data_IF_536028745010
#
_entry.id   IF_536028745010
#
_cell.length_a   1.000
_cell.length_b   1.000
_cell.length_c   1.000
_cell.angle_alpha   90.00
_cell.angle_beta   90.00
_cell.angle_gamma   90.00
#
_symmetry.space_group_name_H-M   'P 1'
#
loop_
_entity.id
_entity.type
_entity.pdbx_description
1 polymer ?
#
# COMPACT_ATOMS: atom_id res chain seq x y z
N UNK A 1 40.57 -7.79 52.95
CA UNK A 1 40.27 -6.99 51.68
C UNK A 1 40.18 -7.93 50.36
N UNK A 2 40.77 -8.81 50.12
CA UNK A 2 40.94 -9.27 48.94
C UNK A 2 39.78 -10.14 48.43
N UNK A 3 39.07 -11.07 49.23
CA UNK A 3 37.57 -11.86 49.33
C UNK A 3 36.05 -11.07 48.92
N UNK A 4 36.17 -9.98 49.65
CA UNK A 4 34.96 -8.87 49.30
C UNK A 4 35.22 -8.32 47.94
N UNK A 5 36.50 -8.19 47.58
CA UNK A 5 36.50 -7.24 46.06
C UNK A 5 35.68 -8.59 44.79
N UNK A 6 36.16 -9.98 45.05
CA UNK A 6 35.54 -11.05 44.30
C UNK A 6 33.97 -11.01 44.31
N UNK A 7 33.42 -10.97 45.68
CA UNK A 7 31.74 -10.61 45.32
C UNK A 7 31.20 -9.82 44.55
N UNK A 8 31.97 -8.76 44.81
CA UNK A 8 31.49 -7.73 43.79
C UNK A 8 32.11 -7.35 42.78
N UNK A 9 32.97 -8.08 42.31
CA UNK A 9 32.86 -8.02 40.53
C UNK A 9 32.00 -9.77 39.91
N UNK A 10 31.36 -10.39 40.93
CA UNK A 10 30.95 -11.69 40.28
C UNK A 10 29.27 -10.62 40.51
N UNK A 11 29.15 -10.35 41.40
CA UNK A 11 27.72 -9.63 41.54
C UNK A 11 27.29 -8.61 40.23
N UNK A 12 28.33 -7.45 39.70
CA UNK A 12 28.52 -7.13 38.36
C UNK A 12 28.20 -7.92 37.37
N UNK A 13 28.76 -8.86 37.04
CA UNK A 13 28.55 -9.55 36.15
C UNK A 13 27.61 -10.21 35.89
N UNK A 14 26.65 -10.61 36.98
CA UNK A 14 25.40 -11.63 36.95
C UNK A 14 24.43 -10.32 36.52
N UNK A 15 24.67 -8.82 37.50
CA UNK A 15 23.65 -7.45 36.20
C UNK A 15 23.54 -7.77 34.86
N UNK A 16 24.83 -7.85 34.33
CA UNK A 16 25.09 -7.48 32.78
C UNK A 16 24.20 -8.53 31.73
N UNK A 17 23.92 -9.84 32.68
CA UNK A 17 23.68 -11.20 32.16
C UNK A 17 22.21 -11.14 31.74
N UNK A 18 20.98 -10.44 32.41
CA UNK A 18 19.81 -10.36 32.39
C UNK A 18 19.26 -9.36 31.46
N UNK A 19 20.14 -8.39 30.50
CA UNK A 19 19.90 -7.85 29.44
C UNK A 19 19.20 -8.24 28.34
N UNK A 20 19.56 -9.33 27.82
CA UNK A 20 19.26 -10.11 26.66
C UNK A 20 18.48 -11.24 26.99
N UNK A 21 16.67 -10.99 27.42
CA UNK A 21 15.89 -11.46 27.45
C UNK A 21 15.47 -11.44 25.74
N UNK A 22 15.46 -12.31 24.98
CA UNK A 22 14.95 -12.16 23.92
C UNK A 22 12.74 -12.17 24.48
N UNK A 23 12.32 -11.27 24.03
CA UNK A 23 10.81 -11.09 24.20
C UNK A 23 10.59 -11.91 23.05
N UNK A 24 9.97 -13.03 23.73
CA UNK A 24 9.35 -13.79 22.37
C UNK A 24 8.20 -12.91 22.25
N UNK A 25 8.43 -12.24 20.94
CA UNK A 25 7.52 -11.89 20.59
C UNK A 25 6.09 -12.63 20.26
N UNK A 26 4.84 -12.37 21.25
CA UNK A 26 3.74 -13.65 20.83
C UNK A 26 3.67 -13.66 19.61
N UNK A 27 3.35 -14.94 19.13
CA UNK A 27 3.13 -15.37 17.97
C UNK A 27 1.48 -14.42 17.26
N UNK A 28 1.74 -13.53 15.83
CA UNK A 28 0.31 -12.99 15.35
C UNK A 28 -0.22 -13.80 15.58
N UNK A 29 -0.70 -14.76 15.82
CA UNK A 29 -1.89 -15.64 15.56
C UNK A 29 -3.19 -15.34 15.74
N UNK A 30 -3.64 -14.77 16.93
CA UNK A 30 -4.95 -14.06 17.56
C UNK A 30 -5.24 -13.20 18.51
N UNK A 31 -4.49 -11.78 18.44
CA UNK A 31 -4.68 -10.69 18.11
C UNK A 31 -5.96 -10.18 17.81
N UNK A 32 -6.82 -9.81 18.73
CA UNK A 32 -8.01 -8.88 18.24
C UNK A 32 -7.21 -7.71 17.40
N UNK A 33 -8.57 -6.78 16.79
CA UNK A 33 -8.23 -5.89 15.77
C UNK A 33 -8.21 -4.89 16.86
N UNK A 34 -6.58 -4.72 16.92
CA UNK A 34 -6.59 -3.28 17.46
C UNK A 34 -7.18 -2.14 17.32
N UNK A 35 -7.69 -1.49 18.81
CA UNK A 35 -8.24 -0.74 18.33
C UNK A 35 -7.58 1.00 18.28
N UNK A 36 -6.25 0.61 18.46
CA UNK A 36 -5.77 1.94 18.64
C UNK A 36 -4.66 1.54 16.94
N UNK A 37 -4.50 3.06 16.59
CA UNK A 37 -3.64 3.15 14.84
C UNK A 37 -1.71 2.85 15.39
N UNK A 38 -1.45 1.87 14.78
CA UNK A 38 0.41 2.12 14.83
C UNK A 38 1.18 3.50 15.54
N UNK A 39 1.99 3.69 16.07
CA UNK A 39 2.26 5.07 16.52
C UNK A 39 3.66 5.45 15.42
N UNK A 40 3.72 4.21 14.80
CA UNK A 40 4.99 4.61 13.65
C UNK A 40 4.28 5.45 12.39
N UNK A 41 5.32 5.39 11.58
CA UNK A 41 5.04 6.33 10.41
C UNK A 41 3.95 5.10 9.62
N UNK A 42 4.65 3.91 9.64
CA UNK A 42 4.21 3.04 8.78
C UNK A 42 2.74 2.52 9.53
N UNK A 43 1.89 2.67 8.64
CA UNK A 43 0.26 2.19 8.88
C UNK A 43 -0.62 1.07 8.60
N UNK A 44 0.41 0.33 6.96
CA UNK A 44 -0.29 -0.45 6.73
C UNK A 44 1.04 -1.14 5.75
N UNK A 45 1.06 -2.67 6.18
CA UNK A 45 1.92 -3.79 5.45
C UNK A 45 1.42 -4.70 5.37
N UNK A 46 1.48 -5.70 4.42
CA UNK A 46 1.01 -6.81 4.26
C UNK A 46 2.38 -7.28 3.36
N UNK A 47 3.01 -8.90 3.75
CA UNK A 47 4.24 -9.10 2.88
C UNK A 47 3.39 -10.06 1.89
N UNK A 48 2.57 -10.61 1.93
CA UNK A 48 1.86 -11.79 1.43
C UNK A 48 2.51 -13.10 1.29
N UNK A 49 3.38 -13.23 2.71
CA UNK A 49 4.37 -14.13 3.05
C UNK A 49 3.51 -15.06 4.02
N UNK A 50 3.04 -16.29 3.04
CA UNK A 50 1.65 -17.12 3.51
C UNK A 50 2.65 -18.50 4.08
N UNK A 51 3.36 -18.01 5.12
CA UNK A 51 3.41 -19.69 5.92
C UNK A 51 2.85 -20.27 6.77
N UNK A 52 1.96 -19.62 7.69
CA UNK A 52 1.07 -19.87 8.45
C UNK A 52 -0.22 -19.43 8.59
N UNK A 53 -1.10 -19.19 9.70
CA UNK A 53 -2.58 -19.06 9.37
C UNK A 53 -3.05 -17.94 8.54
N UNK A 54 -2.54 -16.76 8.43
CA UNK A 54 -2.94 -16.16 7.24
C UNK A 54 -1.85 -14.71 6.59
N UNK A 55 -1.46 -15.22 5.23
CA UNK A 55 -0.54 -14.66 4.51
C UNK A 55 -1.21 -12.98 3.76
N UNK A 56 -2.27 -13.09 3.80
CA UNK A 56 -2.88 -11.76 4.07
C UNK A 56 -3.32 -10.95 5.37
N UNK A 57 -2.66 -11.32 6.29
CA UNK A 57 -2.54 -10.53 7.37
C UNK A 57 -1.77 -9.09 7.52
N UNK A 58 -2.39 -8.16 7.89
CA UNK A 58 -1.69 -6.81 8.15
C UNK A 58 -0.72 -7.12 9.39
N UNK A 59 0.80 -6.87 8.49
CA UNK A 59 1.82 -7.00 9.91
C UNK A 59 1.89 -6.02 10.67
N UNK A 60 1.35 -4.81 10.64
CA UNK A 60 1.64 -3.87 11.53
C UNK A 60 0.63 -3.85 12.94
N UNK A 61 -0.66 -4.14 12.64
CA UNK A 61 -1.96 -4.38 13.81
C UNK A 61 -2.07 -5.71 13.74
N UNK A 62 -2.08 -6.96 12.27
CA UNK A 62 -2.73 -8.19 12.35
C UNK A 62 -4.06 -7.97 11.87
N UNK A 63 -4.27 -6.94 11.18
CA UNK A 63 -5.51 -6.84 10.08
C UNK A 63 -6.11 -7.89 9.67
N UNK A 64 -7.11 -8.39 9.45
CA UNK A 64 -7.40 -9.76 8.73
C UNK A 64 -7.69 -9.22 7.14
N UNK A 65 -7.82 -9.98 5.96
CA UNK A 65 -8.82 -9.50 5.29
C UNK A 65 -10.15 -10.18 5.58
N UNK A 66 -11.09 -9.77 5.12
CA UNK A 66 -12.38 -9.92 5.56
C UNK A 66 -13.03 -10.63 4.20
N UNK A 67 -12.89 -10.60 2.95
CA UNK A 67 -13.18 -11.08 1.79
C UNK A 67 -12.85 -12.13 1.67
N UNK A 68 -14.16 -13.25 0.91
CA UNK A 68 -15.28 -13.76 0.92
C UNK A 68 -14.87 -15.36 1.71
N UNK A 69 -13.40 -15.56 1.29
CA UNK A 69 -12.39 -16.50 1.92
C UNK A 69 -11.18 -15.94 2.12
N UNK A 70 -10.49 -16.09 2.98
CA UNK A 70 -9.16 -15.55 3.75
C UNK A 70 -8.21 -15.15 2.48
N UNK A 71 -8.01 -15.81 1.44
CA UNK A 71 -7.29 -15.38 0.01
C UNK A 71 -7.97 -15.81 -1.15
N UNK A 72 -8.26 -14.20 -1.52
CA UNK A 72 -8.92 -14.74 -3.52
C UNK A 72 -7.62 -14.97 -3.86
N UNK A 73 -6.45 -14.77 -3.76
CA UNK A 73 -5.57 -14.27 -4.70
C UNK A 73 -4.70 -16.08 -4.76
N UNK A 74 -3.97 -16.50 -5.49
CA UNK A 74 -2.94 -17.33 -5.65
C UNK A 74 -1.84 -17.25 -4.85
N UNK A 75 -0.98 -18.14 -3.72
CA UNK A 75 -0.20 -17.88 -3.63
C UNK A 75 1.18 -18.17 -4.99
N UNK A 76 1.87 -17.54 -4.74
CA UNK A 76 3.19 -17.62 -5.54
C UNK A 76 4.63 -17.25 -4.98
N UNK A 77 6.03 -17.53 -5.58
CA UNK A 77 6.96 -16.70 -5.51
C UNK A 77 6.71 -15.31 -5.80
N UNK A 78 7.67 -15.02 -4.73
CA UNK A 78 7.04 -13.43 -4.20
C UNK A 78 8.70 -12.75 -4.68
N UNK A 79 9.42 -11.33 -4.64
CA UNK A 79 9.95 -10.87 -3.96
C UNK A 79 11.14 -11.60 -4.03
N UNK A 80 10.74 -11.75 -2.66
CA UNK A 80 11.22 -12.31 -1.18
C UNK A 80 10.37 -13.09 -0.43
N UNK A 81 10.63 -14.40 -0.55
CA UNK A 81 9.85 -15.33 0.06
C UNK A 81 8.26 -15.31 -0.81
N UNK A 82 7.57 -15.86 -0.23
CA UNK A 82 5.71 -15.28 -1.13
C UNK A 82 5.29 -14.44 -1.56
N UNK A 83 4.24 -14.52 -2.95
CA UNK A 83 4.11 -13.00 -2.79
C UNK A 83 2.33 -13.75 -3.27
N UNK A 84 1.72 -12.66 -3.64
CA UNK A 84 0.44 -12.94 -4.22
C UNK A 84 -0.12 -12.93 -5.55
N UNK A 85 -0.98 -13.58 -6.44
CA UNK A 85 -1.03 -13.55 -7.63
C UNK A 85 -2.32 -13.40 -7.20
N UNK A 86 -2.74 -12.16 -8.49
CA UNK A 86 -4.44 -11.17 -8.51
C UNK A 86 -4.75 -12.57 -9.67
N UNK A 87 -6.21 -12.77 -9.33
CA UNK A 87 -6.82 -13.32 -9.83
C UNK A 87 -8.25 -12.17 -10.58
N UNK A 88 -8.20 -12.59 -11.86
CA UNK A 88 -9.46 -12.06 -12.21
C UNK A 88 -10.84 -11.79 -11.79
N UNK A 89 -11.25 -10.48 -11.39
CA UNK A 89 -12.89 -10.78 -10.65
C UNK A 89 -12.67 -10.79 -9.53
N UNK A 90 -11.54 -10.71 -8.54
CA UNK A 90 -10.87 -10.78 -7.74
C UNK A 90 -10.55 -10.06 -6.81
N UNK A 91 -10.45 -9.47 -5.91
CA UNK A 91 -9.78 -8.82 -4.96
C UNK A 91 -9.56 -9.12 -3.19
N UNK A 92 -8.60 -8.56 -2.15
CA UNK A 92 -8.59 -8.86 -1.52
C UNK A 92 -9.44 -7.29 -0.85
N UNK A 93 -9.89 -7.59 0.75
CA UNK A 93 -10.81 -6.49 1.12
C UNK A 93 -10.30 -6.86 2.97
N UNK A 94 -9.58 -5.59 3.05
CA UNK A 94 -9.09 -4.82 4.54
C UNK A 94 -10.10 -4.33 4.83
N UNK A 95 -10.24 -4.54 6.23
CA UNK A 95 -11.73 -3.99 6.76
C UNK A 95 -10.94 -2.64 7.32
N UNK A 96 -9.85 -1.91 7.73
CA UNK A 96 -8.79 -1.20 8.25
C UNK A 96 -7.91 -0.90 7.39
N UNK A 97 -7.07 -0.08 7.69
CA UNK A 97 -5.93 0.45 6.81
C UNK A 97 -4.95 1.46 8.46
N UNK A 98 -5.85 1.38 9.58
CA UNK A 98 -4.90 2.02 10.39
C UNK A 98 -4.76 3.51 10.56
N UNK A 99 -5.66 5.00 9.90
CA UNK A 99 -5.58 5.75 10.26
C UNK A 99 -4.76 6.21 9.00
N UNK A 100 -4.60 6.03 8.34
CA UNK A 100 -3.24 6.35 6.90
C UNK A 100 -4.36 7.47 5.89
N UNK A 101 -5.57 7.14 6.41
CA UNK A 101 -6.33 8.13 5.38
C UNK A 101 -6.76 9.46 6.27
N UNK A 102 -6.10 9.63 7.31
CA UNK A 102 -6.09 10.88 8.11
C UNK A 102 -4.54 11.40 7.76
N UNK A 103 -3.51 10.74 7.18
CA UNK A 103 -2.49 11.63 7.05
C UNK A 103 -2.71 12.90 6.47
N UNK A 104 -1.66 13.57 6.19
CA UNK A 104 -1.51 14.72 5.85
C UNK A 104 -0.57 14.88 4.59
N UNK A 105 0.12 13.58 4.72
CA UNK A 105 1.33 13.17 3.63
C UNK A 105 1.43 11.73 3.68
N UNK A 106 2.28 11.17 2.43
CA UNK A 106 2.00 10.07 2.50
C UNK A 106 2.82 9.29 1.63
N UNK A 107 3.19 7.79 2.27
CA UNK A 107 3.95 6.96 0.51
C UNK A 107 3.51 5.64 0.43
N UNK A 108 2.66 5.23 -0.39
CA UNK A 108 2.58 3.82 -1.00
C UNK A 108 3.69 3.63 -1.52
N UNK A 109 4.34 2.06 -0.95
CA UNK A 109 5.14 1.10 -1.55
C UNK A 109 4.76 -0.45 -1.87
N UNK A 110 4.96 -1.13 -3.42
CA UNK A 110 4.83 -2.18 -3.79
C UNK A 110 5.69 -2.67 -4.71
N UNK A 111 5.56 -3.99 -4.10
CA UNK A 111 6.35 -4.62 -5.54
C UNK A 111 5.29 -5.45 -5.98
N UNK A 112 5.29 -5.44 -7.45
CA UNK A 112 4.39 -5.74 -8.57
C UNK A 112 5.14 -6.51 -9.92
N UNK A 113 4.52 -7.20 -10.12
CA UNK A 113 4.86 -8.26 -11.06
C UNK A 113 3.54 -8.71 -12.25
N UNK A 114 3.92 -7.74 -13.91
CA UNK A 114 2.70 -7.29 -14.44
C UNK A 114 2.90 -8.07 -16.06
N UNK A 115 2.38 -9.05 -16.34
CA UNK A 115 2.27 -9.08 -18.20
C UNK A 115 1.41 -8.41 -18.70
N UNK A 116 1.44 -7.24 -19.16
CA UNK A 116 0.64 -6.55 -20.00
C UNK A 116 -0.80 -6.12 -19.34
N UNK A 117 -2.09 -5.87 -19.77
CA UNK A 117 -3.25 -5.14 -19.31
C UNK A 117 -3.77 -6.58 -18.76
N UNK A 118 -5.10 -7.14 -18.26
CA UNK A 118 -5.89 -7.94 -18.39
C UNK A 118 -6.87 -7.14 -18.73
N UNK A 119 -7.77 -7.89 -19.39
CA UNK A 119 -8.88 -7.83 -20.18
C UNK A 119 -10.25 -7.55 -19.49
N UNK A 120 -10.60 -6.48 -19.48
CA UNK A 120 -12.33 -6.44 -18.61
C UNK A 120 -13.04 -7.72 -19.36
N UNK A 121 -14.54 -7.37 -18.87
CA UNK A 121 -15.39 -8.60 -18.75
C UNK A 121 -16.03 -8.88 -20.66
N UNK A 122 -15.60 -7.60 -21.31
CA UNK A 122 -16.40 -7.68 -22.97
C UNK A 122 -14.73 -8.25 -23.52
N UNK A 123 -13.75 -8.49 -22.92
CA UNK A 123 -12.47 -8.71 -23.49
C UNK A 123 -11.94 -7.44 -24.38
N UNK A 124 -11.66 -6.19 -23.64
CA UNK A 124 -11.10 -5.33 -23.94
C UNK A 124 -10.11 -5.29 -22.56
N UNK A 125 -9.12 -4.49 -22.80
CA UNK A 125 -8.33 -3.96 -21.96
C UNK A 125 -8.41 -3.01 -20.81
N UNK A 126 -8.52 -3.32 -19.93
CA UNK A 126 -8.71 -2.84 -18.54
C UNK A 126 -7.56 -2.29 -17.57
N UNK A 127 -7.80 -1.53 -16.64
CA UNK A 127 -6.54 -1.20 -15.80
C UNK A 127 -6.75 -1.87 -14.94
N UNK A 128 -5.11 -2.10 -14.32
CA UNK A 128 -4.52 -3.12 -13.63
C UNK A 128 -4.73 -2.46 -12.06
N UNK A 129 -5.54 -2.18 -10.99
CA UNK A 129 -5.56 -1.77 -10.03
C UNK A 129 -4.64 -2.51 -8.92
N UNK A 130 -3.91 -1.55 -8.06
CA UNK A 130 -3.00 -1.91 -7.72
C UNK A 130 -3.87 -1.84 -6.18
N UNK A 131 -4.24 -0.88 -5.61
CA UNK A 131 -5.45 -0.62 -4.55
C UNK A 131 -6.50 0.65 -5.00
N UNK A 132 -7.54 0.23 -4.08
CA UNK A 132 -8.27 1.43 -4.01
C UNK A 132 -9.17 1.49 -2.85
N UNK A 133 -9.24 2.93 -2.48
CA UNK A 133 -10.27 3.28 -1.22
C UNK A 133 -11.97 3.57 -1.91
N UNK A 134 -12.75 2.43 -1.88
CA UNK A 134 -13.44 2.45 -1.80
C UNK A 134 -14.57 3.48 -1.38
N UNK A 135 -15.36 4.49 -1.78
CA UNK A 135 -16.05 5.02 -1.21
C UNK A 135 -17.73 5.10 -0.91
N UNK A 136 -18.33 5.39 0.34
CA UNK A 136 -19.94 5.27 0.29
C UNK A 136 -20.33 5.70 -1.25
N UNK A 137 -21.70 4.88 -1.77
CA UNK A 137 -22.04 5.80 -2.59
C UNK A 137 -22.23 6.85 -2.85
N UNK A 138 -22.27 7.67 -3.54
CA UNK A 138 -22.94 8.83 -4.10
C UNK A 138 -21.75 10.07 -3.57
N UNK A 139 -20.70 9.71 -2.72
CA UNK A 139 -19.27 10.72 -2.44
C UNK A 139 -19.01 11.57 -3.45
N UNK A 140 -18.42 10.70 -4.06
CA UNK A 140 -18.08 10.93 -5.61
C UNK A 140 -18.44 10.14 -6.82
N UNK A 141 -18.01 10.69 -8.39
CA UNK A 141 -18.53 10.36 -9.09
C UNK A 141 -18.00 8.19 -9.60
N UNK A 142 -16.24 8.41 -8.74
CA UNK A 142 -15.64 7.52 -8.51
C UNK A 142 -15.90 6.52 -7.91
N UNK A 143 -17.14 6.69 -7.17
CA UNK A 143 -17.05 6.03 -6.09
C UNK A 143 -15.41 5.83 -5.48
N UNK A 144 -14.87 6.27 -5.28
CA UNK A 144 -13.54 6.16 -4.63
C UNK A 144 -12.62 7.56 -3.90
N UNK A 145 -12.57 7.56 -2.76
CA UNK A 145 -11.96 8.28 -2.26
C UNK A 145 -10.29 8.77 -2.35
N UNK A 146 -9.57 7.17 -3.53
CA UNK A 146 -8.50 7.21 -4.05
C UNK A 146 -8.72 6.25 -4.79
N UNK A 147 -7.16 6.13 -5.60
CA UNK A 147 -6.80 4.62 -6.68
C UNK A 147 -5.44 4.69 -6.84
N UNK A 148 -4.87 3.68 -6.99
CA UNK A 148 -4.31 3.61 -8.14
C UNK A 148 -3.20 2.78 -8.68
N UNK A 149 -3.19 2.68 -10.12
CA UNK A 149 -3.42 1.37 -11.30
C UNK A 149 -2.45 1.62 -12.29
N UNK A 150 -2.11 0.67 -13.02
CA UNK A 150 -1.54 0.79 -13.87
C UNK A 150 -2.66 0.11 -14.98
N UNK A 151 -1.87 1.14 -16.49
CA UNK A 151 -2.87 0.79 -17.48
C UNK A 151 -1.38 0.74 -18.73
N UNK A 152 -1.25 -0.60 -19.51
CA UNK A 152 -0.60 -0.49 -20.73
C UNK A 152 0.06 -1.75 -20.70
N UNK A 153 1.08 -1.90 -21.73
CA UNK A 153 1.98 -2.49 -21.89
C UNK A 153 3.54 -2.70 -21.55
N UNK A 154 4.11 -4.00 -21.71
CA UNK A 154 5.50 -3.72 -21.81
C UNK A 154 6.70 -2.86 -22.39
N UNK A 155 5.60 -2.18 -23.96
CA UNK A 155 6.35 -0.91 -24.35
C UNK A 155 6.27 -0.22 -23.94
N UNK A 156 4.92 0.36 -23.36
CA UNK A 156 4.08 1.82 -22.56
C UNK A 156 3.67 0.90 -21.27
N UNK A 157 3.73 2.03 -20.13
CA UNK A 157 2.87 1.22 -19.10
C UNK A 157 2.54 3.10 -18.44
N UNK A 158 1.15 3.23 -18.27
CA UNK A 158 0.79 5.10 -17.71
C UNK A 158 0.62 4.17 -15.95
N UNK A 159 1.38 5.07 -14.99
CA UNK A 159 0.99 4.96 -13.85
C UNK A 159 -0.21 5.65 -13.35
N UNK A 160 -1.09 5.64 -12.96
CA UNK A 160 -2.31 6.73 -12.61
C UNK A 160 -2.57 6.64 -11.38
N UNK A 161 -2.82 7.90 -10.90
CA UNK A 161 -3.56 7.68 -9.13
C UNK A 161 -4.75 8.92 -9.22
N UNK A 162 -5.38 8.63 -8.57
CA UNK A 162 -6.64 9.76 -8.14
C UNK A 162 -6.49 9.70 -6.67
N UNK A 163 -7.16 11.25 -5.73
CA UNK A 163 -7.10 10.99 -4.62
C UNK A 163 -8.29 12.24 -4.42
N UNK A 164 -9.04 12.04 -3.65
CA UNK A 164 -10.20 12.97 -3.29
C UNK A 164 -10.43 13.50 -2.03
N UNK A 165 -9.99 14.76 -2.05
CA UNK A 165 -9.99 15.73 -1.01
C UNK A 165 -11.01 16.55 -0.28
N UNK A 166 -11.80 16.91 0.47
CA UNK A 166 -12.68 18.33 0.58
C UNK A 166 -12.11 19.55 -0.62
N UNK A 167 -12.96 19.93 -1.21
CA UNK A 167 -12.31 21.02 -1.62
C UNK A 167 -12.05 22.38 -1.31
N UNK A 168 -12.27 22.33 0.09
CA UNK A 168 -12.01 23.30 1.18
C UNK A 168 -11.66 22.62 2.52
N UNK A 169 -10.36 22.75 2.37
CA UNK A 169 -9.23 21.79 4.01
C UNK A 169 -9.63 22.08 4.82
N UNK A 170 -10.58 23.35 4.95
CA UNK A 170 -11.22 23.84 6.39
C UNK A 170 -12.59 23.44 6.79
N UNK A 171 -13.07 22.95 5.77
CA UNK A 171 -14.29 22.45 6.18
C UNK A 171 -14.39 21.16 5.36
N UNK A 172 -14.24 19.97 6.20
CA UNK A 172 -14.19 18.53 5.66
C UNK A 172 -15.83 18.02 5.33
N UNK A 173 -17.01 18.97 5.15
CA UNK A 173 -17.90 19.10 4.80
C UNK A 173 -18.08 19.78 3.45
N UNK A 174 -17.16 20.20 3.10
CA UNK A 174 -17.09 20.45 1.70
C UNK A 174 -17.38 19.67 0.80
N UNK A 175 -17.89 19.84 -0.91
CA UNK A 175 -17.73 19.26 -1.82
C UNK A 175 -16.67 18.36 -2.17
N UNK A 176 -16.51 17.42 -2.25
CA UNK A 176 -15.30 16.97 -2.79
C UNK A 176 -15.00 16.92 -4.23
N UNK A 177 -13.28 16.98 -4.15
CA UNK A 177 -12.34 16.97 -5.19
C UNK A 177 -11.32 16.70 -5.36
N UNK A 178 -11.34 16.13 -6.72
CA UNK A 178 -10.50 14.98 -7.11
C UNK A 178 -8.89 16.22 -7.74
N UNK A 179 -7.74 15.18 -7.57
CA UNK A 179 -6.94 15.47 -8.41
C UNK A 179 -6.26 14.12 -8.93
N UNK A 180 -5.88 14.40 -10.30
CA UNK A 180 -5.15 12.63 -10.91
C UNK A 180 -3.76 12.90 -10.86
N UNK A 181 -3.03 12.08 -10.70
CA UNK A 181 -1.41 12.28 -10.84
C UNK A 181 -1.20 10.98 -12.26
N UNK A 182 -1.10 11.32 -12.98
CA UNK A 182 -0.73 10.54 -14.26
C UNK A 182 0.53 10.31 -14.78
N UNK A 183 1.35 9.38 -15.31
CA UNK A 183 2.55 9.55 -16.13
C UNK A 183 1.70 8.56 -16.82
N UNK A 184 1.20 9.44 -18.64
CA UNK A 184 1.13 8.77 -19.37
C UNK A 184 1.31 9.80 -20.49
N UNK A 185 1.04 9.36 -22.31
CA UNK A 185 1.35 10.01 -23.04
C UNK A 185 3.03 10.15 -23.32
N UNK A 186 3.64 11.20 -23.49
CA UNK A 186 4.90 10.84 -23.60
C UNK A 186 5.58 10.46 -22.38
N UNK A 187 4.90 10.35 -21.22
CA UNK A 187 5.62 10.34 -19.87
C UNK A 187 4.97 8.48 -19.58
N UNK A 188 4.67 7.93 -20.19
CA UNK A 188 4.46 6.68 -20.16
C UNK A 188 5.85 5.74 -19.71
N UNK A 189 5.78 4.63 -18.79
CA UNK A 189 7.20 3.94 -18.56
C UNK A 189 7.36 2.65 -19.08
N UNK A 190 8.42 2.13 -20.01
CA UNK A 190 8.57 1.50 -20.93
C UNK A 190 8.98 0.15 -19.38
N UNK A 191 8.88 -1.37 -19.93
CA UNK A 191 9.62 -2.40 -19.09
C UNK A 191 8.71 -2.38 -17.88
N UNK A 192 7.72 -1.59 -17.85
CA UNK A 192 6.68 -2.08 -16.22
C UNK A 192 5.98 -3.32 -16.45
N UNK A 193 6.15 -4.16 -17.43
CA UNK A 193 4.64 -4.80 -17.89
C UNK A 193 5.53 -6.11 -18.41
N UNK A 194 6.72 -6.42 -18.15
CA UNK A 194 7.92 -7.30 -18.27
C UNK A 194 7.54 -8.85 -18.19
N UNK A 195 6.76 -8.88 -17.34
CA UNK A 195 6.87 -9.97 -16.17
C UNK A 195 7.93 -9.97 -15.87
N UNK A 196 8.58 -9.33 -15.11
CA UNK A 196 9.11 -9.31 -13.49
C UNK A 196 8.90 -8.42 -12.86
N UNK A 197 9.80 -8.48 -11.43
CA UNK A 197 9.26 -7.47 -10.44
C UNK A 197 9.85 -6.67 -10.69
N UNK A 198 8.79 -5.12 -10.36
CA UNK A 198 9.27 -4.10 -10.05
C UNK A 198 8.89 -3.55 -8.83
N UNK A 199 9.55 -2.43 -8.19
CA UNK A 199 9.26 -1.71 -7.45
C UNK A 199 8.78 -0.64 -7.52
N UNK A 200 7.58 -0.44 -6.75
CA UNK A 200 7.06 0.92 -7.08
C UNK A 200 6.68 2.30 -6.00
N UNK A 201 7.29 3.36 -5.81
CA UNK A 201 6.26 4.10 -4.54
C UNK A 201 6.12 5.18 -4.79
N UNK A 202 4.52 5.75 -4.70
CA UNK A 202 4.11 6.93 -4.74
C UNK A 202 4.25 7.89 -3.31
N UNK A 203 4.49 8.83 -3.62
CA UNK A 203 4.44 9.82 -2.47
C UNK A 203 3.56 11.21 -2.50
N UNK A 204 3.25 11.97 -1.59
CA UNK A 204 2.83 13.03 -1.47
C UNK A 204 3.34 13.81 -0.35
N UNK A 205 4.16 15.21 -0.69
CA UNK A 205 4.11 16.12 0.33
C UNK A 205 3.47 17.39 0.61
N UNK A 206 2.67 17.30 1.74
CA UNK A 206 1.79 18.40 2.05
C UNK A 206 2.60 20.02 2.16
N UNK A 207 3.83 20.11 1.91
CA UNK A 207 5.26 21.22 2.45
C UNK A 207 4.60 21.54 0.94
N UNK A 208 4.52 21.05 0.07
CA UNK A 208 4.72 22.06 -1.52
C UNK A 208 3.53 21.35 -2.60
N UNK A 209 2.75 20.27 -1.62
CA UNK A 209 1.77 19.30 -2.47
C UNK A 209 2.33 18.68 -4.11
N UNK A 210 3.49 17.71 -3.30
CA UNK A 210 4.23 17.66 -5.14
C UNK A 210 3.51 16.20 -4.69
N UNK A 211 4.07 15.38 -5.83
CA UNK A 211 3.51 13.88 -5.80
C UNK A 211 4.34 13.37 -6.79
N UNK A 212 5.17 12.65 -6.19
CA UNK A 212 6.88 11.82 -6.59
C UNK A 212 6.16 10.11 -6.76
N UNK A 213 6.87 9.82 -8.25
CA UNK A 213 6.87 8.69 -8.61
C UNK A 213 7.99 7.79 -8.40
N UNK A 214 8.38 6.91 -8.14
CA UNK A 214 8.94 6.36 -7.91
C UNK A 214 9.44 4.80 -8.34
N UNK A 215 10.23 4.39 -9.57
CA UNK A 215 10.35 3.08 -9.99
C UNK A 215 11.82 2.23 -9.60
N UNK A 216 11.61 1.29 -9.33
CA UNK A 216 12.98 0.25 -9.19
C UNK A 216 13.84 1.43 -8.48
N UNK A 217 13.41 1.89 -7.49
CA UNK A 217 14.28 2.80 -6.04
C UNK A 217 14.52 4.41 -6.83
N UNK A 218 14.54 4.40 -8.07
CA UNK A 218 14.78 5.51 -8.83
C UNK A 218 13.52 6.75 -9.01
N UNK A 219 13.46 8.02 -8.76
CA UNK A 219 12.64 9.11 -8.92
C UNK A 219 12.63 9.12 -10.56
N UNK A 220 11.40 9.18 -10.52
CA UNK A 220 10.50 9.20 -12.16
C UNK A 220 10.86 11.01 -12.19
N UNK A 221 11.51 11.56 -13.11
CA UNK A 221 11.37 13.05 -13.39
C UNK A 221 10.36 13.74 -13.81
N UNK A 222 9.55 13.27 -13.90
CA UNK A 222 8.28 14.12 -14.12
C UNK A 222 7.24 14.05 -13.03
N UNK A 223 7.72 15.05 -11.93
CA UNK A 223 7.11 15.22 -10.57
C UNK A 223 5.62 16.02 -11.05
N UNK A 224 4.19 15.59 -10.22
CA UNK A 224 3.14 15.77 -10.33
C UNK A 224 2.83 16.96 -9.46
N UNK A 225 2.19 17.98 -9.26
CA UNK A 225 1.21 18.98 -8.16
C UNK A 225 -0.17 19.28 -8.23
N UNK A 226 -0.84 19.16 -6.99
CA UNK A 226 -1.94 19.50 -6.63
C UNK A 226 -2.26 21.17 -5.91
N UNK A 227 -1.14 21.49 -7.10
CA UNK A 227 -1.49 22.99 -7.40
C UNK A 227 -2.09 23.89 -5.79
N UNK A 228 -0.82 23.78 -4.86
CA UNK A 228 -1.13 24.67 -3.67
C UNK A 228 -1.87 23.92 -2.66
N UNK A 229 -2.57 22.55 -2.71
CA UNK A 229 -3.50 22.19 -1.91
C UNK A 229 -3.04 21.88 -0.55
N UNK A 230 -1.43 21.65 0.02
CA UNK A 230 -1.37 21.82 1.56
C UNK A 230 -1.90 20.25 2.32
N UNK A 231 -2.14 20.07 2.61
CA UNK A 231 -2.66 19.16 3.91
C UNK A 231 -3.42 18.26 3.27
N UNK A 232 -3.19 16.51 2.73
CA UNK A 232 -3.90 16.00 2.47
C UNK A 232 -5.35 15.48 3.08
N UNK A 233 -6.53 15.47 3.25
CA UNK A 233 -7.26 15.28 4.02
C UNK A 233 -8.84 14.51 3.30
N UNK A 234 -8.28 12.64 3.17
CA UNK A 234 -9.05 12.10 2.83
C UNK A 234 -10.13 12.03 3.73
N UNK A 235 -11.49 11.59 3.13
CA UNK A 235 -12.46 11.55 4.15
C UNK A 235 -12.71 10.35 4.83
N UNK A 236 -12.10 9.81 5.79
CA UNK A 236 -12.09 8.85 6.80
C UNK A 236 -13.76 7.99 6.64
N UNK A 237 -14.46 8.82 7.14
CA UNK A 237 -16.01 8.38 7.59
C UNK A 237 -16.55 8.50 6.11
N UNK A 238 -16.13 8.42 4.73
CA UNK A 238 -16.81 7.67 3.31
C UNK A 238 -16.29 6.49 3.10
N UNK A 239 -15.05 6.14 3.39
CA UNK A 239 -14.21 4.94 3.28
C UNK A 239 -14.72 3.68 3.81
N UNK A 240 -15.52 2.95 3.18
CA UNK A 240 -15.98 1.67 3.50
C UNK A 240 -15.44 0.58 3.06
N UNK A 241 -14.50 0.93 2.31
CA UNK A 241 -13.35 -0.70 2.16
C UNK A 241 -12.27 -0.20 1.22
N UNK A 242 -11.33 -1.26 2.01
CA UNK A 242 -10.04 -0.84 1.57
C UNK A 242 -9.73 -2.13 0.98
N UNK A 243 -9.22 -2.02 -0.61
CA UNK A 243 -9.11 -2.67 -1.92
C UNK A 243 -7.83 -3.18 -2.03
N UNK A 244 -7.23 -4.34 -2.30
CA UNK A 244 -5.92 -4.84 -2.54
C UNK A 244 -6.23 -5.82 -4.15
N UNK A 245 -5.86 -5.17 -4.93
CA UNK A 245 -6.18 -5.88 -6.71
C UNK A 245 -7.70 -5.53 -7.41
N UNK A 246 -8.02 -4.12 -6.68
CA UNK A 246 -9.43 -4.08 -7.60
C UNK A 246 -9.92 -2.41 -7.55
N UNK A 247 -10.68 -2.01 -8.63
CA UNK A 247 -11.07 -0.77 -8.54
C UNK A 247 -12.06 -0.77 -7.91
N UNK A 248 -12.62 0.55 -7.66
CA UNK A 248 -13.66 0.81 -6.84
C UNK A 248 -15.18 0.70 -6.90
N UNK A 249 -15.55 0.00 -8.11
CA UNK A 249 -16.63 -0.27 -8.53
C UNK A 249 -17.69 -1.75 -7.85
N UNK A 250 -19.20 -1.61 -7.88
CA UNK A 250 -19.48 -2.73 -6.76
C UNK A 250 -19.71 -3.86 -7.25
N UNK A 251 -19.19 -4.04 -8.59
CA UNK A 251 -19.09 -5.50 -9.56
C UNK A 251 -18.26 -5.49 -10.70
N UNK A 252 -17.79 -6.42 -11.37
CA UNK A 252 -17.01 -6.81 -12.14
C UNK A 252 -17.90 -7.12 -13.66
N UNK A 253 -18.96 -6.14 -13.88
CA UNK A 253 -20.17 -6.81 -14.35
C UNK A 253 -20.04 -6.07 -15.60
N UNK A 254 -19.28 -5.00 -15.92
CA UNK A 254 -19.75 -3.61 -17.00
C UNK A 254 -18.32 -3.77 -17.64
N UNK A 255 -18.07 -3.28 -19.09
CA UNK A 255 -16.96 -2.49 -19.49
C UNK A 255 -16.31 -1.18 -18.92
N UNK A 256 -16.85 -1.05 -17.24
CA UNK A 256 -16.60 -0.22 -16.58
C UNK A 256 -15.03 -0.04 -16.27
N UNK A 257 -14.33 0.76 -16.15
CA UNK A 257 -12.88 0.54 -16.22
C UNK A 257 -12.83 0.68 -14.67
N UNK A 258 -13.53 1.02 -13.69
CA UNK A 258 -13.14 1.51 -12.52
C UNK A 258 -13.98 -0.09 -11.90
N UNK A 259 -14.38 -1.20 -12.74
CA UNK A 259 -14.55 -2.21 -12.40
C UNK A 259 -13.26 -3.36 -12.64
N UNK A 260 -12.05 -2.81 -12.87
CA UNK A 260 -11.57 -3.20 -13.36
C UNK A 260 -10.72 -4.56 -12.06
N UNK A 261 -9.81 -5.39 -12.25
CA UNK A 261 -9.05 -6.23 -10.99
C UNK A 261 -7.96 -5.87 -11.68
N UNK A 262 -6.63 -6.54 -10.30
CA UNK A 262 -5.28 -6.60 -11.23
C UNK A 262 -5.23 -8.03 -11.35
N UNK A 263 -4.63 -8.36 -12.07
CA UNK A 263 -3.70 -10.13 -12.60
C UNK A 263 -2.30 -9.69 -13.01
N UNK A 264 -1.71 -10.48 -11.64
CA UNK A 264 -0.42 -10.40 -11.88
C UNK A 264 0.20 -10.50 -10.43
N UNK A 265 1.76 -10.12 -9.80
CA UNK A 265 2.02 -10.46 -8.86
C UNK A 265 2.04 -8.87 -7.85
N UNK A 266 1.53 -9.45 -6.82
CA UNK A 266 2.05 -7.95 -5.50
C UNK A 266 2.76 -8.85 -4.16
N UNK A 267 3.48 -8.02 -4.03
CA UNK A 267 3.88 -8.67 -2.85
C UNK A 267 4.71 -6.98 -2.67
N UNK A 268 4.75 -7.17 -0.53
CA UNK A 268 5.31 -6.01 0.34
C UNK A 268 4.51 -4.87 0.09
N UNK A 269 3.42 -4.93 0.04
CA UNK A 269 2.31 -3.29 0.29
C UNK A 269 2.93 -3.08 1.44
N UNK A 270 3.15 -1.52 1.04
CA UNK A 270 2.98 -0.83 2.08
C UNK A 270 2.79 0.52 2.40
N UNK A 271 2.22 1.58 3.19
CA UNK A 271 1.30 2.73 3.04
C UNK A 271 1.81 3.29 4.30
N UNK A 272 2.75 4.60 3.99
CA UNK A 272 3.03 5.13 5.68
C UNK A 272 2.32 6.83 6.14
N UNK A 273 2.10 6.86 6.76
CA UNK A 273 1.49 8.31 6.97
C UNK A 273 2.64 9.65 6.77
N UNK A 274 3.73 9.24 5.86
CA UNK A 274 4.76 10.75 6.29
C UNK A 274 5.50 9.89 4.46
N UNK A 275 5.93 11.25 4.40
CA UNK A 275 6.81 11.35 2.79
C UNK A 275 8.29 10.58 3.30
N UNK A 276 8.17 8.87 2.56
CA UNK A 276 9.78 8.78 2.59
C UNK A 276 10.61 9.65 2.29
N UNK A 277 12.11 9.75 2.03
CA UNK A 277 12.73 10.27 1.94
C UNK A 277 13.53 9.24 0.45
N UNK A 278 14.26 9.80 -0.33
CA UNK A 278 14.61 8.83 -1.68
C UNK A 278 15.54 7.72 -1.30
N UNK A 279 16.10 8.44 -0.12
CA UNK A 279 17.19 6.86 0.16
C UNK A 279 16.83 6.08 1.24
N UNK A 280 15.45 5.66 1.42
CA UNK A 280 14.24 5.16 2.22
C UNK A 280 14.12 4.09 1.45
N UNK A 281 13.35 5.01 -0.05
CA UNK A 281 12.37 4.87 -0.81
C UNK A 281 13.35 3.84 -1.14
N UNK A 282 14.84 4.19 -1.85
CA UNK A 282 16.01 3.28 -2.80
C UNK A 282 16.36 2.08 -1.29
N UNK A 283 15.81 2.35 -0.19
CA UNK A 283 16.39 1.09 0.85
C UNK A 283 15.52 0.20 0.78
N UNK A 284 14.09 0.46 0.60
CA UNK A 284 12.98 -0.26 0.37
C UNK A 284 13.37 -1.51 -0.78
N UNK A 285 13.68 -0.68 -1.88
CA UNK A 285 14.31 -1.45 -3.41
C UNK A 285 15.22 -2.17 -3.11
N UNK A 286 16.51 -1.95 -2.53
CA UNK A 286 17.53 -2.51 -2.10
C UNK A 286 17.46 -3.68 -1.74
N UNK A 287 16.40 -3.98 -0.11
CA UNK A 287 16.43 -5.01 0.76
C UNK A 287 15.93 -5.91 0.40
N UNK A 288 14.77 -5.76 -0.43
CA UNK A 288 13.72 -6.34 -1.08
C UNK A 288 12.53 -6.99 -0.30
N UNK A 289 12.67 -6.00 1.54
CA UNK A 289 12.24 -6.76 2.61
C UNK A 289 11.00 -5.44 3.10
#
# INVERSE_FOLDING_TARGET
>A
MKKTLHCLLAASAILFASSCQKIDQPGMGNYPADANSPNGPLKFYVAFDGTSANPLMNAVDSIKATFPSDNPFTNAAGINGSGATGVSEKYIKYPSFNAWAASSSFTISVWFKQDGQTKNNTGGNGPQYIMSLKASDGYHWSNAVGFLFLEGNNTACAVKSMFVSPSDPANPNSSPSDAWFTWEGGQMIAGLCDDQWHHMALTYDESNSSVKLFIDGVQNPNVKTWGGHGALRLSTTKIIDYRVGAGPSNGFTSDDWLACSFKGGLDQLRMYSTVLTDAEIQALFATKK
#
